data_IF_566258000224
#
_entry.id   IF_566258000224
#
_cell.length_a   1.000
_cell.length_b   1.000
_cell.length_c   1.000
_cell.angle_alpha   90.00
_cell.angle_beta   90.00
_cell.angle_gamma   90.00
#
_symmetry.space_group_name_H-M   'P 1'
#
loop_
_entity.id
_entity.type
_entity.pdbx_description
1 polymer ?
#
# COMPACT_ATOMS: atom_id res chain seq x y z
N UNK A 1 -5.15 -62.83 62.52
CA UNK A 1 -3.83 -62.64 62.23
C UNK A 1 -4.08 -62.35 60.86
N UNK A 2 -5.33 -62.34 60.21
CA UNK A 2 -5.93 -61.89 59.06
C UNK A 2 -6.14 -60.23 58.24
N UNK A 3 -6.23 -59.53 58.93
CA UNK A 3 -7.08 -58.02 58.65
C UNK A 3 -6.08 -56.98 58.00
N UNK A 4 -4.68 -57.21 58.77
CA UNK A 4 -4.30 -56.88 58.13
C UNK A 4 -2.94 -56.27 56.85
N UNK A 5 -3.58 -57.57 56.33
CA UNK A 5 -2.88 -57.70 54.87
C UNK A 5 -4.02 -57.21 54.12
N UNK A 6 -5.14 -57.08 54.24
CA UNK A 6 -6.48 -56.59 53.74
C UNK A 6 -6.36 -54.71 53.81
N UNK A 7 -6.21 -54.18 54.82
CA UNK A 7 -6.08 -52.51 54.57
C UNK A 7 -4.65 -52.30 54.42
N UNK A 8 -3.93 -52.88 54.04
CA UNK A 8 -2.50 -52.63 53.77
C UNK A 8 -2.71 -52.41 51.84
N UNK A 9 -3.81 -53.28 51.29
CA UNK A 9 -4.10 -53.31 50.07
C UNK A 9 -5.26 -52.66 49.89
N UNK A 10 -6.27 -52.26 50.43
CA UNK A 10 -7.00 -51.08 50.39
C UNK A 10 -6.33 -50.08 50.61
N UNK A 11 -5.18 -49.04 50.77
CA UNK A 11 -4.29 -48.33 51.11
C UNK A 11 -3.54 -48.13 49.86
N UNK A 12 -3.16 -48.96 49.34
CA UNK A 12 -2.48 -49.00 47.93
C UNK A 12 -3.16 -48.99 46.82
N UNK A 13 -4.44 -49.20 46.53
CA UNK A 13 -5.62 -48.59 45.78
C UNK A 13 -5.73 -47.59 46.30
N UNK A 14 -6.42 -47.12 47.22
CA UNK A 14 -6.66 -45.08 47.49
C UNK A 14 -5.41 -44.59 46.93
N UNK A 15 -3.89 -44.77 47.50
CA UNK A 15 -2.80 -43.99 47.40
C UNK A 15 -2.60 -44.12 45.58
N UNK A 16 -2.93 -45.18 45.04
CA UNK A 16 -2.91 -45.28 43.04
C UNK A 16 -3.99 -44.59 42.67
N UNK A 17 -4.94 -44.51 42.89
CA UNK A 17 -6.37 -43.83 42.38
C UNK A 17 -6.02 -42.13 43.06
N UNK A 18 -5.60 -41.69 44.25
CA UNK A 18 -5.09 -40.05 43.97
C UNK A 18 -4.26 -40.02 43.28
N UNK A 19 -3.24 -40.73 43.46
CA UNK A 19 -1.83 -39.99 42.03
C UNK A 19 -1.97 -40.21 40.71
N UNK A 20 -3.44 -41.31 40.68
CA UNK A 20 -4.07 -41.13 39.04
C UNK A 20 -5.18 -39.61 39.12
N UNK A 21 -5.61 -38.92 40.12
CA UNK A 21 -6.39 -38.03 39.91
C UNK A 21 -5.49 -37.00 39.77
N UNK A 22 -4.35 -36.79 40.56
CA UNK A 22 -3.65 -36.19 40.43
C UNK A 22 -2.80 -35.73 39.75
N UNK A 23 -2.57 -37.02 38.78
CA UNK A 23 -1.99 -36.69 37.23
C UNK A 23 -2.98 -36.65 35.93
N UNK A 24 -4.23 -36.75 36.48
CA UNK A 24 -5.06 -36.07 35.40
C UNK A 24 -5.07 -34.63 35.57
N UNK A 25 -5.63 -33.94 37.02
CA UNK A 25 -5.26 -32.78 36.94
C UNK A 25 -4.07 -31.67 36.45
N UNK A 26 -3.01 -32.67 36.97
CA UNK A 26 -1.65 -31.84 36.12
C UNK A 26 -1.93 -31.95 34.82
N UNK A 27 -2.14 -32.87 33.99
CA UNK A 27 -2.66 -32.84 32.78
C UNK A 27 -3.23 -31.79 32.17
N UNK A 28 -4.53 -32.05 32.72
CA UNK A 28 -5.56 -30.59 32.67
C UNK A 28 -4.95 -29.29 32.50
N UNK A 29 -4.52 -29.32 33.87
CA UNK A 29 -3.68 -27.52 33.65
C UNK A 29 -2.90 -27.50 32.84
N UNK A 30 -1.61 -28.47 32.43
CA UNK A 30 -1.02 -28.57 31.24
C UNK A 30 -1.73 -28.13 30.38
N UNK A 31 -2.65 -28.44 30.02
CA UNK A 31 -3.37 -28.64 28.38
C UNK A 31 -4.44 -27.20 28.87
N UNK A 32 -4.84 -26.28 30.07
CA UNK A 32 -5.43 -25.42 29.68
C UNK A 32 -4.38 -24.20 29.80
N UNK A 33 -2.88 -24.47 30.12
CA UNK A 33 -2.08 -23.77 29.84
C UNK A 33 -1.29 -23.43 28.23
N UNK A 34 -1.56 -24.42 28.26
CA UNK A 34 -1.17 -24.36 26.17
C UNK A 34 -2.28 -24.00 25.62
N UNK A 35 -2.99 -24.40 25.74
CA UNK A 35 -4.14 -23.76 25.13
C UNK A 35 -4.31 -22.08 25.12
N UNK A 36 -4.37 -21.57 26.49
CA UNK A 36 -4.15 -19.85 27.23
C UNK A 36 -2.88 -19.51 26.27
N UNK A 37 -1.82 -20.07 26.14
CA UNK A 37 -0.21 -19.16 25.58
C UNK A 37 -0.79 -19.60 23.96
N UNK A 38 -1.42 -20.47 23.51
CA UNK A 38 -1.70 -20.51 22.00
C UNK A 38 -2.67 -19.29 21.41
N UNK A 39 -3.46 -19.25 22.51
CA UNK A 39 -4.44 -18.62 22.29
C UNK A 39 -3.93 -16.66 22.02
N UNK A 40 -2.80 -16.54 23.30
CA UNK A 40 -2.50 -15.45 23.24
C UNK A 40 -1.71 -15.25 22.34
N UNK A 41 -0.71 -16.51 21.71
CA UNK A 41 0.27 -15.86 20.58
C UNK A 41 -1.01 -15.74 19.27
N UNK A 42 -1.59 -16.32 19.08
CA UNK A 42 -2.65 -15.82 17.42
C UNK A 42 -3.34 -14.37 18.21
N UNK A 43 -3.57 -13.81 18.98
CA UNK A 43 -4.33 -12.84 19.65
C UNK A 43 -2.93 -11.95 19.34
N UNK A 44 -2.06 -12.00 19.81
CA UNK A 44 -0.67 -11.24 19.74
C UNK A 44 -0.57 -10.95 17.85
N UNK A 45 -0.30 -12.16 16.98
CA UNK A 45 0.27 -12.30 15.66
C UNK A 45 -1.33 -11.49 15.26
N UNK A 46 -2.63 -11.60 15.25
CA UNK A 46 -3.70 -10.80 14.75
C UNK A 46 -3.66 -9.49 15.21
N UNK A 47 -3.08 -8.90 16.46
CA UNK A 47 -2.78 -7.45 16.54
C UNK A 47 -1.84 -6.71 15.88
N UNK A 48 -0.73 -7.67 15.86
CA UNK A 48 0.52 -7.37 14.79
C UNK A 48 0.12 -7.05 13.45
N UNK A 49 -0.82 -8.37 12.86
CA UNK A 49 -1.12 -7.81 11.39
C UNK A 49 -2.19 -6.46 11.48
N UNK A 50 -2.77 -6.43 12.19
CA UNK A 50 -4.08 -5.58 12.39
C UNK A 50 -3.19 -4.19 12.10
N UNK A 51 -1.76 -3.89 13.00
CA UNK A 51 -1.49 -2.66 13.33
C UNK A 51 -0.57 -2.13 12.32
N UNK A 52 0.05 -3.78 11.67
CA UNK A 52 0.57 -3.28 9.73
C UNK A 52 -0.27 -3.06 8.71
N UNK A 53 -1.59 -3.48 9.00
CA UNK A 53 -2.35 -3.14 7.97
C UNK A 53 -2.94 -1.43 8.45
N UNK A 54 -3.15 -1.28 9.15
CA UNK A 54 -3.61 0.57 9.79
C UNK A 54 -2.50 1.22 9.15
N UNK A 55 -0.95 1.08 10.00
CA UNK A 55 0.03 1.42 9.34
C UNK A 55 0.12 1.64 7.86
N UNK A 56 0.18 0.81 7.09
CA UNK A 56 0.09 0.87 5.75
C UNK A 56 -0.74 1.90 4.80
N UNK A 57 -2.06 1.26 5.49
CA UNK A 57 -3.64 2.58 4.78
C UNK A 57 -3.25 3.80 5.13
N UNK A 58 -2.60 4.40 7.01
CA UNK A 58 -1.88 5.37 6.77
C UNK A 58 -0.93 6.00 6.01
N UNK A 59 0.16 5.50 5.73
CA UNK A 59 1.03 5.71 4.71
C UNK A 59 0.96 6.03 3.57
N UNK A 60 -0.34 5.03 3.34
CA UNK A 60 -0.79 5.25 1.82
C UNK A 60 -1.99 6.66 1.45
N UNK A 61 -2.57 6.59 2.60
CA UNK A 61 -3.73 7.99 2.71
C UNK A 61 -3.38 9.06 3.01
N UNK A 62 -2.30 9.44 3.91
CA UNK A 62 -1.57 10.63 4.10
C UNK A 62 -0.95 11.26 2.83
N UNK A 63 -1.36 12.92 3.35
CA UNK A 63 -0.23 13.75 2.54
C UNK A 63 1.19 13.63 2.48
N UNK A 64 1.51 13.49 1.05
CA UNK A 64 2.83 13.99 1.11
C UNK A 64 3.44 14.88 1.07
N UNK A 65 4.99 15.18 1.37
CA UNK A 65 5.76 16.08 1.04
C UNK A 65 6.20 16.22 -0.19
N UNK A 66 6.82 17.45 -0.72
CA UNK A 66 7.17 17.95 -2.16
C UNK A 66 7.86 16.44 -2.94
N UNK A 67 9.37 15.91 -1.82
CA UNK A 67 9.59 15.16 -2.33
C UNK A 67 9.17 13.83 -2.22
N UNK A 68 8.21 13.21 -1.16
CA UNK A 68 7.58 12.36 -1.72
C UNK A 68 7.05 12.33 -2.52
N UNK A 69 5.83 13.38 -3.02
CA UNK A 69 4.83 13.40 -4.07
C UNK A 69 5.67 13.39 -5.63
N UNK A 70 6.94 14.17 -5.33
CA UNK A 70 7.66 13.70 -6.91
C UNK A 70 7.71 12.71 -7.26
N UNK A 71 8.38 12.08 -6.17
CA UNK A 71 8.87 10.37 -6.30
C UNK A 71 7.74 9.82 -6.79
N UNK A 72 6.75 9.48 -5.98
CA UNK A 72 5.48 8.92 -6.06
C UNK A 72 4.92 9.08 -7.36
N UNK A 73 4.89 10.78 -8.09
CA UNK A 73 4.56 10.67 -9.28
C UNK A 73 5.40 9.80 -10.43
N UNK A 74 6.80 10.02 -10.29
CA UNK A 74 7.42 9.00 -11.14
C UNK A 74 7.80 7.40 -10.73
N UNK A 75 7.46 7.01 -9.44
CA UNK A 75 6.41 5.23 -9.01
C UNK A 75 5.27 5.02 -9.86
N UNK A 76 3.99 5.63 -9.38
CA UNK A 76 2.94 5.46 -10.10
C UNK A 76 2.48 6.39 -11.42
N UNK A 77 2.83 7.23 -11.69
CA UNK A 77 1.91 8.43 -12.88
C UNK A 77 3.26 7.61 -14.32
N UNK A 78 4.34 7.46 -13.40
CA UNK A 78 5.22 7.87 -14.87
C UNK A 78 5.51 6.52 -15.61
N UNK A 79 5.29 5.21 -14.94
CA UNK A 79 4.98 3.97 -15.14
C UNK A 79 4.06 3.20 -15.96
N UNK A 80 2.74 4.72 -15.84
CA UNK A 80 1.49 4.16 -16.74
C UNK A 80 1.76 4.54 -18.31
N UNK A 81 2.95 5.23 -18.06
CA UNK A 81 3.12 6.51 -19.35
C UNK A 81 3.77 5.00 -20.36
N UNK A 82 2.94 4.37 -20.99
CA UNK A 82 3.26 3.38 -21.96
C UNK A 82 2.97 4.25 -23.50
N UNK A 83 4.32 4.73 -24.33
CA UNK A 83 4.50 4.87 -25.59
C UNK A 83 3.24 3.97 -26.31
N UNK A 84 2.87 5.01 -27.19
CA UNK A 84 1.82 4.66 -28.47
C UNK A 84 2.50 3.87 -29.29
N UNK A 85 2.35 2.18 -29.44
CA UNK A 85 3.20 1.61 -30.12
C UNK A 85 2.46 1.21 -31.63
N UNK A 86 1.22 1.32 -31.72
CA UNK A 86 0.53 1.63 -32.60
C UNK A 86 0.78 2.30 -33.81
N UNK A 87 2.02 2.26 -34.92
CA UNK A 87 1.86 2.91 -35.90
C UNK A 87 1.05 3.93 -36.73
N UNK A 88 -0.30 3.24 -36.72
CA UNK A 88 -0.97 3.53 -37.50
C UNK A 88 -1.74 4.77 -36.77
N UNK A 89 -1.80 5.03 -35.05
CA UNK A 89 -2.13 6.09 -33.59
C UNK A 89 -0.74 6.71 -33.63
N UNK A 90 0.35 6.74 -33.66
CA UNK A 90 1.44 6.99 -34.02
C UNK A 90 1.49 7.78 -35.54
N UNK A 91 1.60 9.61 -35.03
CA UNK A 91 1.60 10.31 -36.59
C UNK A 91 2.83 10.24 -37.52
N UNK A 92 2.56 8.50 -38.00
CA UNK A 92 3.82 8.08 -38.98
C UNK A 92 3.92 8.72 -40.50
N UNK A 93 2.65 9.60 -40.27
CA UNK A 93 2.34 10.48 -41.72
C UNK A 93 3.31 11.88 -41.18
N UNK A 94 4.43 11.01 -41.84
CA UNK A 94 5.43 12.45 -42.38
C UNK A 94 5.15 13.70 -41.46
N UNK A 95 5.92 14.04 -40.57
CA UNK A 95 6.46 15.30 -39.78
C UNK A 95 6.89 16.83 -40.82
N UNK A 96 6.96 16.28 -42.04
CA UNK A 96 7.04 17.23 -43.61
C UNK A 96 5.53 17.88 -43.81
N UNK A 97 4.42 17.95 -43.24
CA UNK A 97 3.62 18.91 -43.55
C UNK A 97 3.53 20.19 -42.16
N UNK A 98 4.42 20.95 -42.29
CA UNK A 98 4.60 22.13 -41.23
C UNK A 98 3.94 23.19 -42.07
N UNK A 99 3.07 22.86 -43.10
CA UNK A 99 2.34 24.48 -43.39
C UNK A 99 1.16 24.22 -42.46
N UNK A 100 1.43 25.48 -41.96
CA UNK A 100 -0.02 26.72 -40.86
C UNK A 100 -0.05 26.11 -39.53
N UNK A 101 0.91 25.17 -39.30
CA UNK A 101 1.29 24.79 -37.46
C UNK A 101 2.36 25.74 -36.96
N UNK A 102 2.35 26.18 -36.08
CA UNK A 102 3.61 26.70 -35.07
C UNK A 102 4.48 25.78 -34.88
N UNK A 103 5.42 26.00 -35.07
CA UNK A 103 6.72 24.78 -34.99
C UNK A 103 8.07 26.13 -34.16
N UNK A 104 8.76 25.11 -33.82
CA UNK A 104 10.44 25.97 -33.25
C UNK A 104 10.74 25.79 -34.78
N UNK A 105 11.21 26.81 -34.78
CA UNK A 105 12.03 27.20 -36.28
C UNK A 105 13.68 27.25 -35.44
N UNK A 106 13.93 26.88 -34.05
CA UNK A 106 15.31 27.19 -33.73
C UNK A 106 15.54 26.51 -32.18
N UNK A 107 15.67 25.64 -31.94
CA UNK A 107 16.20 24.95 -30.41
C UNK A 107 17.18 25.86 -30.47
N UNK A 108 17.65 26.50 -28.75
CA UNK A 108 18.12 27.55 -28.44
C UNK A 108 18.35 26.49 -27.41
N UNK A 109 20.03 27.32 -27.12
CA UNK A 109 20.16 26.33 -25.48
C UNK A 109 19.81 27.00 -24.62
N UNK A 110 19.62 26.11 -23.55
CA UNK A 110 18.84 26.69 -22.51
C UNK A 110 20.10 27.36 -21.96
N UNK A 111 20.85 28.68 -21.53
CA UNK A 111 21.38 29.02 -21.24
C UNK A 111 21.28 29.67 -19.46
N UNK A 112 22.41 29.26 -18.66
CA UNK A 112 22.09 29.46 -17.15
C UNK A 112 20.89 28.40 -16.96
N UNK A 113 20.36 27.34 -17.32
CA UNK A 113 19.63 26.11 -16.81
C UNK A 113 19.80 26.00 -15.46
N UNK A 114 20.78 25.24 -14.93
CA UNK A 114 21.67 25.00 -13.79
C UNK A 114 21.15 26.33 -12.27
N UNK A 115 21.57 27.82 -12.69
CA UNK A 115 21.18 28.45 -11.97
C UNK A 115 20.04 28.94 -12.10
N UNK A 116 19.13 28.58 -12.88
CA UNK A 116 17.46 29.11 -13.18
C UNK A 116 16.60 27.65 -11.88
N UNK A 117 17.80 26.56 -12.52
CA UNK A 117 16.59 25.55 -11.43
C UNK A 117 17.28 25.49 -9.97
N UNK A 118 18.36 25.81 -9.66
CA UNK A 118 19.07 25.85 -8.38
C UNK A 118 18.02 26.94 -7.55
N UNK A 119 17.76 28.60 -8.47
CA UNK A 119 17.30 29.37 -7.77
C UNK A 119 15.41 29.01 -7.26
N UNK A 120 15.07 28.25 -8.26
CA UNK A 120 13.62 27.68 -8.39
C UNK A 120 13.40 26.61 -7.19
N UNK A 121 14.49 25.78 -7.11
CA UNK A 121 14.46 24.77 -5.92
C UNK A 121 14.46 25.38 -4.85
N UNK A 122 15.05 26.42 -4.52
CA UNK A 122 15.19 27.31 -3.55
C UNK A 122 14.03 28.02 -2.87
N UNK A 123 13.57 28.53 -3.91
CA UNK A 123 11.69 29.26 -3.49
C UNK A 123 10.64 28.46 -3.25
N UNK A 124 11.01 27.13 -4.24
CA UNK A 124 9.98 26.58 -3.87
C UNK A 124 10.60 25.27 -2.75
N UNK A 125 11.69 24.96 -1.99
CA UNK A 125 11.81 24.87 -0.56
C UNK A 125 11.76 25.76 0.22
N UNK A 126 11.70 26.77 0.27
CA UNK A 126 10.97 28.01 1.11
C UNK A 126 9.38 28.23 1.13
N UNK A 127 8.76 28.11 0.06
CA UNK A 127 7.48 27.65 -0.28
C UNK A 127 6.98 26.67 0.38
N UNK A 128 7.22 25.27 0.13
CA UNK A 128 7.20 24.48 0.88
C UNK A 128 8.57 23.34 1.69
N UNK A 129 8.16 23.65 3.04
CA UNK A 129 9.29 23.27 4.10
C UNK A 129 9.50 21.88 3.80
N UNK A 130 10.80 21.33 4.41
CA UNK A 130 10.64 19.26 4.59
C UNK A 130 9.61 19.08 5.28
N UNK A 131 8.77 19.13 6.45
CA UNK A 131 7.81 18.95 7.23
C UNK A 131 6.31 19.12 6.55
N UNK A 132 6.28 19.77 5.35
CA UNK A 132 5.02 20.54 5.09
C UNK A 132 4.23 19.36 4.39
N UNK A 133 2.89 18.50 5.10
CA UNK A 133 2.55 17.22 3.99
C UNK A 133 1.07 18.32 3.42
N UNK A 134 1.31 18.36 2.36
CA UNK A 134 0.06 19.46 1.56
C UNK A 134 -0.53 18.54 0.13
N UNK A 135 0.43 17.94 -0.30
CA UNK A 135 0.34 17.33 -1.51
C UNK A 135 -0.49 16.18 -1.48
N UNK A 136 -0.92 15.50 -2.92
CA UNK A 136 -1.47 14.26 -2.67
C UNK A 136 -1.30 12.83 -2.12
N UNK A 137 -1.90 11.91 -1.36
CA UNK A 137 -1.37 10.75 -0.90
C UNK A 137 -1.29 9.97 -2.16
N UNK A 138 -0.29 8.92 -2.08
CA UNK A 138 0.12 7.62 -3.18
C UNK A 138 -1.26 7.17 -3.46
N UNK A 139 -2.35 6.95 -2.81
CA UNK A 139 -4.06 6.81 -2.64
C UNK A 139 -4.51 7.70 -4.04
N UNK A 140 -4.12 9.10 -4.08
CA UNK A 140 -4.95 10.14 -4.84
C UNK A 140 -4.49 9.66 -5.84
N UNK A 141 -3.24 10.09 -5.61
CA UNK A 141 -1.89 9.33 -7.25
C UNK A 141 -2.39 8.50 -8.12
N UNK A 142 -2.68 7.27 -7.24
CA UNK A 142 -3.08 6.14 -8.08
C UNK A 142 -4.29 6.26 -8.67
N UNK A 143 -5.36 6.52 -8.05
CA UNK A 143 -6.54 7.13 -8.59
C UNK A 143 -6.63 8.30 -9.48
N UNK A 144 -5.65 9.31 -9.30
CA UNK A 144 -5.87 10.41 -10.98
C UNK A 144 -5.43 9.58 -12.14
N UNK A 145 -4.42 8.66 -11.75
CA UNK A 145 -3.59 7.86 -13.27
C UNK A 145 -4.94 7.39 -13.68
N UNK A 146 -5.81 6.83 -12.81
CA UNK A 146 -6.71 5.60 -13.59
C UNK A 146 -7.39 7.01 -14.69
N UNK A 147 -7.69 8.41 -14.49
CA UNK A 147 -8.81 8.86 -15.28
C UNK A 147 -7.70 9.84 -16.31
N UNK A 148 -6.66 9.95 -16.24
CA UNK A 148 -5.60 10.43 -17.02
C UNK A 148 -5.46 9.68 -18.40
N UNK A 149 -6.03 8.16 -18.07
CA UNK A 149 -5.16 6.86 -19.30
C UNK A 149 -6.08 6.58 -20.17
N UNK A 150 -7.96 7.17 -19.30
CA UNK A 150 -9.06 6.52 -20.01
C UNK A 150 -8.81 7.49 -21.51
N UNK A 151 -8.92 6.86 -22.42
CA UNK A 151 -9.38 7.87 -23.78
C UNK A 151 -10.61 8.47 -24.00
N UNK A 152 -10.77 9.75 -24.29
CA UNK A 152 -11.71 10.94 -24.67
C UNK A 152 -12.62 9.92 -24.54
N UNK A 153 -14.05 9.62 -24.06
CA UNK A 153 -15.12 8.65 -24.38
C UNK A 153 -15.56 9.63 -25.67
N UNK A 154 -15.29 9.16 -27.16
CA UNK A 154 -16.02 9.62 -28.47
C UNK A 154 -17.29 9.37 -28.13
N UNK A 155 -18.27 10.32 -27.60
CA UNK A 155 -19.76 10.27 -28.04
C UNK A 155 -20.47 10.91 -27.21
N UNK A 156 -20.36 12.76 -27.66
CA UNK A 156 -21.60 13.33 -27.62
C UNK A 156 -22.34 13.82 -29.24
N UNK A 157 -23.30 13.53 -29.26
CA UNK A 157 -23.33 13.39 -30.52
C UNK A 157 -23.74 15.25 -31.05
N UNK A 158 -23.05 16.01 -31.59
CA UNK A 158 -23.41 17.07 -31.79
C UNK A 158 -24.89 16.99 -33.08
N UNK A 159 -25.99 17.54 -31.96
CA UNK A 159 -26.94 17.72 -32.40
C UNK A 159 -27.08 18.83 -33.61
N UNK A 160 -26.75 18.21 -35.21
CA UNK A 160 -27.09 19.27 -36.20
C UNK A 160 -28.55 20.07 -35.99
N UNK A 161 -28.62 21.39 -35.64
CA UNK A 161 -29.84 21.87 -35.94
C UNK A 161 -30.25 22.46 -37.56
N UNK A 162 -31.54 21.53 -37.61
CA UNK A 162 -31.68 21.82 -38.50
C UNK A 162 -32.59 23.10 -38.81
N UNK A 163 -32.04 23.83 -40.43
CA UNK A 163 -32.45 25.23 -40.49
C UNK A 163 -33.96 25.20 -40.78
N UNK A 164 -34.71 26.49 -40.60
CA UNK A 164 -35.91 26.38 -41.34
C UNK A 164 -36.24 27.09 -42.46
#
# INVERSE_FOLDING_TARGET
>A
MYQDGADERERRIELEESQRAAQLEIQQLRQQVQNRDQQKQLDNQQVQDQGQQIRELQERTQSTTIFEYIRNCHAVLYSRLVPEANRRLMTGKSTANRRGRPHPLEMREWNNFLGEQQDLFEEISNAFPPGYRGFSSIEGLENMGIGLFLPPTVSSPIIEGNPR
#
